data_IF_273053903285
#
_entry.id   IF_273053903285
#
_cell.length_a   1.000
_cell.length_b   1.000
_cell.length_c   1.000
_cell.angle_alpha   90.00
_cell.angle_beta   90.00
_cell.angle_gamma   90.00
#
_symmetry.space_group_name_H-M   'P 1'
#
loop_
_entity.id
_entity.type
_entity.pdbx_description
1 polymer ?
#
# COMPACT_ATOMS: atom_id res chain seq x y z
N UNK A 1 2.22 -29.64 2.35
CA UNK A 1 2.49 -28.80 3.06
C UNK A 1 4.50 -28.27 3.17
N UNK A 2 5.30 -27.47 2.67
CA UNK A 2 6.79 -27.69 3.64
C UNK A 2 6.81 -26.19 3.78
N UNK A 3 7.64 -27.00 5.22
CA UNK A 3 7.95 -25.18 6.08
C UNK A 3 9.06 -24.57 5.42
N UNK A 4 8.94 -22.80 5.12
CA UNK A 4 10.18 -21.97 4.01
C UNK A 4 10.40 -20.92 5.06
N UNK A 5 11.48 -20.19 4.93
CA UNK A 5 11.74 -19.18 6.38
C UNK A 5 11.25 -17.40 4.99
N UNK A 6 10.50 -17.74 4.07
CA UNK A 6 10.31 -16.54 3.60
C UNK A 6 8.78 -16.55 2.22
N UNK A 7 7.92 -15.58 2.61
CA UNK A 7 7.40 -15.95 1.45
C UNK A 7 7.39 -14.44 0.58
N UNK A 8 6.96 -14.12 -0.92
CA UNK A 8 6.75 -13.29 -1.87
C UNK A 8 5.90 -12.62 -1.66
N UNK A 9 6.06 -11.06 -0.56
CA UNK A 9 5.26 -9.93 -0.26
C UNK A 9 4.83 -9.51 -1.77
N UNK A 10 3.64 -8.76 -1.37
CA UNK A 10 3.04 -7.74 -2.15
C UNK A 10 3.97 -6.61 -2.56
N UNK A 11 3.50 -5.73 -3.52
CA UNK A 11 4.23 -4.14 -3.27
C UNK A 11 3.91 -3.40 -2.24
N UNK A 12 2.58 -3.62 -1.69
CA UNK A 12 1.84 -2.66 -0.42
C UNK A 12 2.37 -3.32 0.82
N UNK A 13 2.81 -4.93 0.79
CA UNK A 13 3.15 -4.92 2.50
C UNK A 13 4.56 -4.85 2.05
N UNK A 14 5.37 -4.45 0.77
CA UNK A 14 7.07 -3.73 1.04
C UNK A 14 6.60 -2.77 1.66
N UNK A 15 5.84 -1.70 0.59
CA UNK A 15 5.53 -0.26 1.58
C UNK A 15 4.87 -0.08 2.74
N UNK A 16 4.42 -0.91 3.26
CA UNK A 16 3.83 -0.86 4.93
C UNK A 16 5.46 -1.10 5.17
N UNK A 17 6.29 -2.11 5.39
CA UNK A 17 7.28 -2.21 5.83
C UNK A 17 8.79 -1.46 5.78
N UNK A 18 8.50 -0.55 4.61
CA UNK A 18 9.81 0.40 3.83
C UNK A 18 10.15 1.26 5.57
N UNK A 19 11.49 1.21 5.73
CA UNK A 19 12.12 1.73 6.78
C UNK A 19 11.74 1.24 8.38
N UNK A 20 11.18 0.12 8.59
CA UNK A 20 10.91 -0.42 9.30
C UNK A 20 12.26 -1.33 9.42
N UNK A 21 12.54 -2.21 10.60
CA UNK A 21 13.95 -2.77 11.08
C UNK A 21 13.22 -4.39 11.50
N UNK A 22 14.07 -5.00 11.79
CA UNK A 22 13.74 -6.57 12.21
C UNK A 22 12.61 -7.01 11.59
N UNK A 23 12.72 -7.10 10.07
CA UNK A 23 12.00 -7.43 9.26
C UNK A 23 12.05 -9.42 9.26
N UNK A 24 11.15 -10.05 9.99
CA UNK A 24 10.86 -11.79 9.81
C UNK A 24 10.08 -12.32 9.39
N UNK A 25 9.76 -13.06 8.52
CA UNK A 25 8.84 -14.49 8.28
C UNK A 25 9.42 -15.59 9.35
N UNK A 26 7.79 -16.07 10.18
CA UNK A 26 7.84 -16.95 10.59
C UNK A 26 6.42 -17.89 11.27
N UNK A 27 6.61 -19.32 10.98
CA UNK A 27 5.39 -20.18 10.65
C UNK A 27 4.88 -20.22 9.72
N UNK A 28 6.29 -19.83 7.92
CA UNK A 28 6.01 -20.30 6.78
C UNK A 28 5.10 -21.60 6.37
N UNK A 29 3.97 -21.67 6.01
CA UNK A 29 3.48 -22.88 5.54
C UNK A 29 3.33 -22.68 4.25
N UNK A 30 4.24 -23.70 2.57
CA UNK A 30 3.98 -23.07 1.74
C UNK A 30 3.39 -24.35 0.80
N UNK A 31 1.91 -24.71 0.66
CA UNK A 31 1.28 -25.75 -0.40
C UNK A 31 1.64 -25.05 -1.49
N UNK A 32 0.78 -26.02 -2.24
CA UNK A 32 1.36 -26.01 -3.54
C UNK A 32 0.43 -25.09 -4.85
N UNK A 33 -0.85 -24.94 -3.98
CA UNK A 33 -1.98 -23.73 -4.32
C UNK A 33 -1.65 -22.73 -3.70
N UNK A 34 -1.46 -22.65 -2.13
CA UNK A 34 -1.65 -21.80 -1.35
C UNK A 34 -0.44 -21.46 -0.21
N UNK A 35 -0.32 -20.49 0.31
CA UNK A 35 0.82 -20.78 1.43
C UNK A 35 0.30 -19.27 2.54
N UNK A 36 1.39 -19.70 3.51
CA UNK A 36 0.60 -19.11 5.03
C UNK A 36 1.92 -18.64 5.29
N UNK A 37 2.06 -17.48 5.63
CA UNK A 37 3.17 -16.77 7.05
C UNK A 37 2.40 -15.88 7.79
N UNK A 38 3.56 -15.72 8.89
CA UNK A 38 3.48 -14.93 9.85
C UNK A 38 4.23 -13.74 9.16
N UNK A 39 4.44 -12.43 9.53
CA UNK A 39 5.42 -11.22 8.90
C UNK A 39 5.35 -10.17 9.98
N UNK A 40 6.87 -10.16 11.00
CA UNK A 40 6.31 -9.27 11.89
C UNK A 40 7.90 -7.58 11.45
N UNK A 41 7.52 -7.04 11.75
CA UNK A 41 8.35 -5.74 11.64
C UNK A 41 8.14 -4.53 12.46
N UNK A 42 9.52 -4.25 13.03
CA UNK A 42 9.74 -3.07 14.25
C UNK A 42 9.84 -1.72 13.72
N UNK A 43 8.62 -1.02 14.54
CA UNK A 43 8.84 0.75 14.40
C UNK A 43 9.94 1.06 15.17
N UNK A 44 11.05 2.11 14.95
CA UNK A 44 11.75 2.53 15.68
C UNK A 44 11.39 4.29 15.36
N UNK A 45 11.99 4.84 16.59
CA UNK A 45 11.53 6.00 16.76
C UNK A 45 13.17 6.92 17.30
N UNK A 46 13.29 7.76 16.36
CA UNK A 46 14.67 8.55 17.12
C UNK A 46 14.43 9.38 17.88
N UNK A 47 14.91 9.38 18.57
CA UNK A 47 15.60 10.56 20.27
C UNK A 47 16.49 11.17 19.61
N UNK A 48 16.42 12.12 20.75
CA UNK A 48 17.54 13.00 20.83
C UNK A 48 19.15 12.41 21.44
N UNK A 49 18.99 11.22 21.72
CA UNK A 49 20.23 10.40 22.34
C UNK A 49 20.33 9.16 22.10
N UNK A 50 19.54 8.85 20.93
CA UNK A 50 19.76 7.38 20.50
C UNK A 50 18.23 7.03 19.74
N UNK A 51 18.24 5.65 18.96
CA UNK A 51 17.18 5.29 18.67
C UNK A 51 16.81 3.53 19.05
N UNK A 52 15.01 3.93 19.87
CA UNK A 52 14.50 2.35 20.62
C UNK A 52 13.46 2.19 19.49
N UNK A 53 13.81 0.99 19.64
CA UNK A 53 12.43 -0.05 19.46
C UNK A 53 10.89 0.56 20.24
N UNK A 54 10.17 1.63 18.68
CA UNK A 54 8.72 1.59 19.15
C UNK A 54 7.52 0.65 19.69
N UNK A 55 7.55 -0.14 18.34
CA UNK A 55 6.36 -0.69 18.33
C UNK A 55 6.90 -2.26 17.90
N UNK A 56 6.26 -3.27 17.87
CA UNK A 56 6.05 -4.34 16.66
C UNK A 56 5.06 -4.80 16.30
N UNK A 57 4.95 -5.19 14.52
CA UNK A 57 3.82 -5.06 14.24
C UNK A 57 3.78 -6.48 13.76
N UNK A 58 2.50 -7.60 13.96
CA UNK A 58 2.71 -8.92 13.44
C UNK A 58 1.46 -9.37 12.46
N UNK A 59 1.85 -9.50 11.51
CA UNK A 59 0.72 -9.84 10.46
C UNK A 59 0.54 -11.09 9.76
N UNK A 60 -0.35 -12.11 9.94
CA UNK A 60 -0.48 -13.31 9.25
C UNK A 60 -0.79 -12.87 7.50
N UNK A 61 -0.26 -13.68 6.92
CA UNK A 61 -0.35 -13.47 4.95
C UNK A 61 -0.62 -15.00 4.83
N UNK A 62 -2.16 -14.57 4.05
CA UNK A 62 -1.95 -15.83 3.31
C UNK A 62 -2.04 -15.40 1.86
N UNK A 63 -1.40 -16.28 0.60
CA UNK A 63 -1.14 -15.81 -0.63
C UNK A 63 -1.65 -17.16 -1.39
N UNK A 64 -2.12 -16.87 -2.61
CA UNK A 64 -3.54 -17.99 -3.24
C UNK A 64 -2.86 -17.64 -4.56
N UNK A 65 -2.61 -18.68 -5.25
CA UNK A 65 -1.73 -18.78 -6.67
C UNK A 65 -3.31 -18.49 -7.22
N UNK A 66 -3.02 -17.37 -8.63
CA UNK A 66 -4.07 -17.24 -9.90
C UNK A 66 -3.11 -17.64 -10.98
N UNK A 67 -3.96 -18.32 -11.63
CA UNK A 67 -3.53 -18.72 -13.15
C UNK A 67 -2.54 -17.77 -14.13
N UNK A 68 -3.17 -16.67 -13.64
CA UNK A 68 -2.12 -15.43 -14.58
C UNK A 68 -2.37 -14.29 -13.76
N UNK A 69 -1.77 -13.06 -14.31
CA UNK A 69 -1.27 -12.01 -13.53
C UNK A 69 -2.74 -11.10 -13.73
N UNK A 70 -2.98 -10.14 -12.91
CA UNK A 70 -3.98 -9.66 -13.11
C UNK A 70 -4.03 -8.14 -12.70
N UNK A 71 -4.60 -6.51 -13.12
CA UNK A 71 -4.21 -5.19 -12.24
C UNK A 71 -4.23 -5.49 -10.92
N UNK A 72 -3.12 -4.88 -9.90
CA UNK A 72 -3.18 -4.68 -9.09
C UNK A 72 -4.89 -3.71 -8.33
N UNK A 73 -5.01 -4.81 -7.71
CA UNK A 73 -6.28 -3.98 -6.44
C UNK A 73 -6.26 -4.46 -5.24
N UNK A 74 -6.35 -3.52 -4.64
CA UNK A 74 -6.58 -3.61 -3.13
C UNK A 74 -8.10 -3.03 -2.22
N UNK A 75 -8.52 -4.51 -1.77
CA UNK A 75 -9.76 -4.00 -0.58
C UNK A 75 -9.14 -4.07 1.00
N UNK A 76 -9.19 -2.31 1.13
CA UNK A 76 -8.47 -1.93 2.44
C UNK A 76 -10.09 -2.49 3.23
N UNK A 77 -9.85 -3.11 4.31
CA UNK A 77 -11.31 -3.43 5.49
C UNK A 77 -11.65 -2.39 6.49
N UNK A 78 -12.46 -2.12 6.28
CA UNK A 78 -13.24 -1.52 7.73
C UNK A 78 -12.92 -1.97 9.08
N UNK A 79 -12.91 -3.54 8.80
CA UNK A 79 -12.48 -4.08 10.24
C UNK A 79 -11.15 -4.11 11.27
N UNK A 80 -10.02 -4.36 10.07
CA UNK A 80 -9.00 -4.72 10.03
C UNK A 80 -8.60 -2.93 10.91
N UNK A 81 -8.73 -2.11 11.30
CA UNK A 81 -8.50 -0.51 11.35
C UNK A 81 -8.61 0.16 10.53
N UNK A 82 -9.01 -0.14 9.26
CA UNK A 82 -9.37 0.56 7.38
C UNK A 82 -8.95 1.95 7.79
N UNK A 83 -7.90 2.66 6.79
CA UNK A 83 -7.21 3.67 7.09
C UNK A 83 -5.78 3.78 6.75
N UNK A 84 -4.84 2.71 6.74
CA UNK A 84 -3.63 2.64 7.05
C UNK A 84 -3.22 2.80 5.52
N UNK A 85 -4.00 2.43 4.75
CA UNK A 85 -3.77 2.71 3.09
C UNK A 85 -4.24 4.24 2.65
N UNK A 86 -5.00 4.58 2.93
CA UNK A 86 -5.53 5.96 2.77
C UNK A 86 -4.84 7.19 2.60
N UNK A 87 -3.57 7.06 3.17
CA UNK A 87 -1.99 7.89 3.38
C UNK A 87 -1.26 7.47 2.03
N UNK A 88 -1.39 6.05 2.21
CA UNK A 88 -0.07 4.96 1.18
C UNK A 88 -0.55 5.70 0.28
N UNK A 89 -2.19 5.77 -0.79
CA UNK A 89 -1.90 5.93 -1.75
C UNK A 89 -2.75 6.62 -2.68
N UNK A 90 -2.87 7.04 -3.96
CA UNK A 90 -3.13 8.49 -4.38
C UNK A 90 -4.47 8.36 -4.80
N UNK A 91 -5.22 9.56 -4.00
CA UNK A 91 -7.28 9.54 -3.80
C UNK A 91 -7.56 9.05 -5.07
N UNK A 92 -6.93 9.33 -6.41
CA UNK A 92 -7.65 9.07 -7.56
C UNK A 92 -7.31 7.71 -8.25
N UNK A 93 -6.83 6.34 -7.13
CA UNK A 93 -7.37 5.33 -7.04
C UNK A 93 -8.04 4.79 -6.13
N UNK A 94 -8.52 5.53 -5.83
CA UNK A 94 -9.86 5.14 -4.57
C UNK A 94 -11.34 5.09 -5.87
N UNK A 95 -11.93 3.76 -5.70
CA UNK A 95 -13.16 3.32 -6.20
C UNK A 95 -13.67 3.24 -5.35
N UNK A 96 -15.39 3.83 -5.74
CA UNK A 96 -16.28 3.17 -5.06
C UNK A 96 -17.09 2.18 -5.98
N UNK A 97 -17.57 1.06 -5.00
CA UNK A 97 -18.54 -0.46 -5.95
C UNK A 97 -19.37 0.03 -5.36
N UNK A 98 -20.80 -0.69 -6.33
CA UNK A 98 -21.81 -0.77 -6.08
C UNK A 98 -22.56 -1.42 -5.15
N UNK A 99 -23.58 -1.20 -4.95
CA UNK A 99 -24.30 -1.62 -3.35
C UNK A 99 -23.95 -1.36 -2.22
N UNK A 100 -23.45 -1.92 -1.73
CA UNK A 100 -23.13 -1.47 0.05
C UNK A 100 -21.84 -1.80 0.38
N UNK A 101 -20.93 -2.04 -0.83
CA UNK A 101 -19.67 -2.67 -0.70
C UNK A 101 -18.64 -1.68 0.15
N UNK A 102 -19.02 -0.99 -0.17
CA UNK A 102 -18.45 0.83 0.38
C UNK A 102 -18.08 0.26 1.88
N UNK A 103 -19.55 -0.11 2.53
CA UNK A 103 -19.44 -0.21 3.84
C UNK A 103 -18.46 -1.31 4.63
N UNK A 104 -17.82 -2.08 3.86
CA UNK A 104 -16.76 -3.08 4.28
C UNK A 104 -15.67 -2.73 3.69
N UNK A 105 -15.18 -2.02 2.97
CA UNK A 105 -14.01 -2.20 2.11
C UNK A 105 -14.18 -0.55 1.61
N UNK A 106 -12.26 -0.18 1.29
CA UNK A 106 -12.21 0.95 0.34
C UNK A 106 -11.44 -0.07 -0.68
N UNK A 107 -11.97 0.57 -1.98
CA UNK A 107 -11.07 -0.05 -2.49
C UNK A 107 -10.02 0.59 -3.62
N UNK A 108 -9.10 0.14 -3.82
CA UNK A 108 -7.89 0.96 -4.60
C UNK A 108 -7.61 -0.15 -6.03
N UNK A 109 -7.64 0.97 -7.34
CA UNK A 109 -7.12 0.18 -8.22
C UNK A 109 -6.55 1.58 -9.43
N UNK A 110 -5.46 1.28 -10.46
CA UNK A 110 -5.06 2.30 -11.00
C UNK A 110 -6.61 2.54 -11.78
N UNK A 111 -6.81 4.10 -11.96
CA UNK A 111 -7.50 4.72 -12.98
C UNK A 111 -7.72 4.33 -14.32
N UNK A 112 -6.51 3.81 -14.64
CA UNK A 112 -6.72 3.06 -16.44
C UNK A 112 -7.17 1.90 -16.44
N UNK A 113 -7.40 1.18 -15.40
CA UNK A 113 -7.77 -0.16 -14.95
C UNK A 113 -9.30 -0.23 -14.54
N UNK A 114 -9.74 1.06 -14.42
CA UNK A 114 -11.17 0.55 -14.28
C UNK A 114 -12.44 -0.11 -14.64
N UNK A 115 -12.03 -0.25 -15.83
CA UNK A 115 -13.07 -1.66 -16.35
C UNK A 115 -12.35 -2.61 -16.66
N UNK A 116 -11.07 -2.79 -16.83
CA UNK A 116 -10.94 -4.08 -16.15
C UNK A 116 -10.95 -5.18 -15.15
N UNK A 117 -10.57 -4.12 -14.23
CA UNK A 117 -11.20 -4.26 -12.76
C UNK A 117 -12.07 -4.75 -12.45
N UNK A 118 -13.45 -3.55 -12.75
CA UNK A 118 -14.96 -4.27 -12.57
C UNK A 118 -15.04 -5.39 -13.63
N UNK A 119 -14.31 -5.63 -14.59
CA UNK A 119 -15.08 -7.21 -15.53
C UNK A 119 -14.80 -8.35 -14.92
N UNK A 120 -13.91 -8.28 -13.45
CA UNK A 120 -13.82 -9.80 -12.35
C UNK A 120 -13.89 -9.40 -11.02
N UNK A 121 -14.10 -8.23 -10.67
CA UNK A 121 -14.88 -7.71 -9.50
C UNK A 121 -16.74 -7.68 -9.95
N UNK A 122 -17.07 -8.82 -10.24
CA UNK A 122 -18.42 -9.41 -9.73
C UNK A 122 -18.77 -9.05 -9.13
N UNK A 123 -20.38 -9.20 -9.01
CA UNK A 123 -21.48 -9.07 -8.10
C UNK A 123 -20.84 -10.57 -6.38
N UNK A 124 -20.70 -11.64 -7.10
CA UNK A 124 -20.53 -12.64 -6.69
C UNK A 124 -18.88 -12.43 -5.95
N UNK A 125 -18.02 -12.03 -6.74
CA UNK A 125 -16.52 -11.42 -5.78
C UNK A 125 -16.91 -11.05 -4.73
N UNK A 126 -17.48 -9.34 -4.85
CA UNK A 126 -17.74 -8.60 -3.91
C UNK A 126 -18.34 -9.59 -2.58
N UNK A 127 -19.11 -10.49 -2.93
CA UNK A 127 -20.12 -11.28 -1.62
C UNK A 127 -19.12 -11.93 -1.29
N UNK A 128 -17.74 -12.93 -1.62
CA UNK A 128 -17.19 -13.64 -1.28
C UNK A 128 -16.36 -12.72 -0.05
N UNK A 129 -15.55 -11.45 -0.62
CA UNK A 129 -15.25 -10.74 -0.20
C UNK A 129 -15.56 -9.92 1.40
N UNK A 130 -17.01 -9.92 1.14
CA UNK A 130 -18.08 -9.56 2.12
C UNK A 130 -17.72 -10.26 3.11
N UNK A 131 -17.44 -11.52 2.89
CA UNK A 131 -17.58 -12.88 3.87
C UNK A 131 -16.58 -12.75 4.46
N UNK A 132 -15.11 -12.42 3.71
CA UNK A 132 -13.81 -11.91 4.33
C UNK A 132 -13.17 -10.75 4.37
N UNK A 133 -14.26 -9.69 5.33
CA UNK A 133 -14.12 -8.53 5.83
C UNK A 133 -13.33 -8.78 7.05
N UNK A 134 -13.26 -9.59 7.69
CA UNK A 134 -12.11 -9.81 8.49
C UNK A 134 -10.55 -9.82 7.84
N UNK A 135 -10.36 -9.48 6.82
CA UNK A 135 -8.87 -8.88 6.35
C UNK A 135 -8.78 -8.50 5.49
N UNK A 136 -7.91 -7.50 5.24
CA UNK A 136 -7.52 -6.91 3.68
C UNK A 136 -7.21 -7.62 2.89
N UNK A 137 -7.65 -7.66 1.63
CA UNK A 137 -7.98 -8.24 0.34
C UNK A 137 -6.53 -7.80 -0.87
N UNK A 138 -5.83 -8.25 -1.37
CA UNK A 138 -5.29 -7.70 -2.23
C UNK A 138 -4.77 -8.47 -3.40
N UNK A 139 -5.02 -8.46 -4.75
CA UNK A 139 -4.66 -8.92 -6.13
C UNK A 139 -3.90 -8.74 -6.62
N UNK A 140 -2.45 -8.51 -6.55
CA UNK A 140 -1.25 -8.52 -6.78
C UNK A 140 -0.63 -9.37 -8.00
N UNK A 141 -0.58 -8.99 -9.10
CA UNK A 141 0.08 -9.73 -10.26
C UNK A 141 -0.61 -11.35 -10.21
N UNK A 142 -0.02 -12.41 -10.25
CA UNK A 142 -0.74 -13.73 -10.34
C UNK A 142 -1.07 -14.21 -8.70
N UNK A 143 -1.44 -13.27 -8.47
CA UNK A 143 -0.86 -14.05 -6.34
C UNK A 143 -2.71 -12.61 -5.63
N UNK A 144 -3.72 -13.80 -5.20
CA UNK A 144 -4.40 -13.13 -4.08
C UNK A 144 -3.94 -13.61 -2.89
N UNK A 145 -4.05 -12.34 -1.52
CA UNK A 145 -3.47 -12.35 -0.70
C UNK A 145 -4.59 -11.73 0.42
N UNK A 146 -4.58 -12.00 1.20
CA UNK A 146 -5.34 -12.03 2.52
C UNK A 146 -4.00 -11.31 3.39
N UNK A 147 -4.51 -9.98 4.38
CA UNK A 147 -3.45 -10.20 5.50
C UNK A 147 -4.86 -9.75 6.36
N UNK A 148 -3.94 -9.67 7.77
CA UNK A 148 -4.63 -9.28 9.15
C UNK A 148 -3.47 -9.55 10.64
N UNK A 149 -4.17 -8.77 11.62
CA UNK A 149 -3.01 -8.75 12.22
C UNK A 149 -3.62 -10.64 13.22
N UNK A 150 -1.84 -10.63 13.44
CA UNK A 150 -2.06 -12.02 14.45
C UNK A 150 -2.92 -11.95 15.53
N UNK A 151 -3.82 -12.90 15.62
CA UNK A 151 -5.08 -12.84 16.81
C UNK A 151 -5.37 -14.32 17.69
N UNK A 152 -5.99 -15.10 16.60
CA UNK A 152 -5.96 -16.21 16.78
C UNK A 152 -6.04 -16.95 16.49
N UNK A 153 -4.79 -17.48 16.68
CA UNK A 153 -4.10 -19.17 15.75
C UNK A 153 -4.65 -20.39 17.18
N UNK A 154 -4.66 -21.35 16.49
CA UNK A 154 -4.50 -21.72 14.85
C UNK A 154 -5.74 -21.60 13.85
N UNK A 155 -6.88 -21.44 14.80
CA UNK A 155 -8.15 -20.67 13.96
C UNK A 155 -8.29 -19.88 12.58
N UNK A 156 -7.04 -19.12 13.42
CA UNK A 156 -7.38 -17.72 11.93
C UNK A 156 -6.64 -18.71 10.57
N UNK A 157 -5.84 -19.41 11.28
CA UNK A 157 -4.91 -19.95 9.74
C UNK A 157 -5.83 -20.77 8.73
N UNK A 158 -7.13 -21.58 9.49
CA UNK A 158 -7.86 -22.23 8.52
C UNK A 158 -9.10 -21.17 7.98
N UNK A 159 -9.30 -20.44 8.91
CA UNK A 159 -10.30 -19.32 8.23
C UNK A 159 -9.42 -18.79 6.88
N UNK A 160 -8.41 -18.74 7.00
CA UNK A 160 -7.20 -17.71 5.75
C UNK A 160 -7.59 -18.80 4.59
N UNK A 161 -7.43 -19.69 4.89
CA UNK A 161 -7.45 -21.13 3.87
C UNK A 161 -8.63 -20.97 2.93
N UNK A 162 -10.14 -20.89 4.22
CA UNK A 162 -11.58 -21.36 3.95
C UNK A 162 -11.87 -19.53 3.00
N UNK A 163 -11.58 -18.68 3.36
CA UNK A 163 -11.78 -17.77 2.86
C UNK A 163 -10.98 -17.06 1.59
N UNK A 164 -9.81 -17.27 1.78
CA UNK A 164 -9.06 -17.24 0.04
C UNK A 164 -9.32 -18.18 -0.63
N UNK A 165 -9.33 -19.52 -0.26
CA UNK A 165 -10.06 -20.23 -1.31
C UNK A 165 -11.10 -20.15 -1.85
N UNK A 166 -12.03 -19.87 -1.08
CA UNK A 166 -13.49 -19.30 -1.54
C UNK A 166 -13.32 -17.91 -2.85
N UNK A 167 -12.38 -16.95 -2.30
CA UNK A 167 -12.72 -15.58 -3.27
C UNK A 167 -11.76 -16.30 -4.66
N UNK A 168 -10.52 -17.01 -4.52
CA UNK A 168 -10.21 -17.86 -5.58
C UNK A 168 -11.11 -18.23 -6.33
N UNK A 169 -11.55 -19.25 -6.11
CA UNK A 169 -12.44 -20.25 -6.71
C UNK A 169 -13.98 -18.92 -7.68
N UNK A 170 -14.22 -17.58 -6.55
CA UNK A 170 -15.22 -17.02 -7.97
C UNK A 170 -14.53 -16.29 -8.23
N UNK A 171 -13.41 -15.80 -8.25
CA UNK A 171 -12.42 -15.17 -9.39
C UNK A 171 -11.96 -16.11 -10.54
N UNK A 172 -11.42 -17.33 -10.43
CA UNK A 172 -11.87 -18.23 -11.45
C UNK A 172 -12.39 -18.29 -12.24
N UNK A 173 -13.50 -18.39 -11.97
CA UNK A 173 -14.68 -18.19 -13.13
C UNK A 173 -14.54 -16.88 -14.11
N UNK A 174 -14.43 -15.52 -13.89
CA UNK A 174 -14.22 -14.12 -14.54
C UNK A 174 -12.75 -13.73 -14.91
N UNK A 175 -11.55 -14.69 -14.31
CA UNK A 175 -10.21 -14.05 -14.66
C UNK A 175 -10.06 -14.83 -15.85
N UNK A 176 -9.76 -16.48 -16.15
CA UNK A 176 -9.38 -17.37 -17.34
C UNK A 176 -9.10 -16.37 -18.62
N UNK A 177 -10.43 -15.71 -18.86
CA UNK A 177 -10.41 -15.26 -20.74
C UNK A 177 -9.82 -13.49 -20.44
N UNK A 178 -9.35 -13.01 -19.36
CA UNK A 178 -9.07 -11.79 -19.00
C UNK A 178 -7.58 -11.36 -19.67
N UNK A 179 -7.51 -10.46 -20.43
CA UNK A 179 -6.23 -10.10 -20.96
C UNK A 179 -6.25 -8.87 -21.32
N UNK A 180 -5.13 -8.11 -20.97
CA UNK A 180 -4.57 -6.54 -20.94
C UNK A 180 -4.87 -6.51 -22.44
N UNK A 181 -5.31 -5.53 -23.38
CA UNK A 181 -5.04 -5.26 -24.82
C UNK A 181 -4.05 -4.00 -25.34
N UNK A 182 -3.56 -4.06 -23.71
CA UNK A 182 -2.50 -2.28 -24.01
C UNK A 182 -0.93 -3.09 -24.42
N UNK A 183 -0.58 -4.63 -24.02
CA UNK A 183 0.31 -4.91 -24.53
C UNK A 183 0.26 -5.66 -25.34
N UNK A 184 1.40 -6.23 -26.19
CA UNK A 184 0.96 -6.96 -27.09
C UNK A 184 0.52 -8.67 -26.99
N UNK A 185 -0.25 -8.69 -28.05
CA UNK A 185 -1.16 -9.69 -28.01
C UNK A 185 -0.53 -10.90 -27.45
N UNK A 186 0.27 -11.77 -27.86
CA UNK A 186 1.19 -12.63 -27.73
C UNK A 186 1.30 -12.79 -25.84
N UNK A 187 1.27 -11.58 -25.08
CA UNK A 187 2.09 -11.22 -24.02
C UNK A 187 0.45 -10.88 -22.91
N UNK A 188 -0.50 -10.26 -23.69
CA UNK A 188 -1.59 -10.18 -23.05
C UNK A 188 -2.24 -11.45 -22.01
N UNK A 189 -2.45 -12.00 -22.11
CA UNK A 189 -2.44 -12.79 -20.95
C UNK A 189 -1.73 -13.62 -19.48
N UNK A 190 -0.22 -13.42 -20.41
CA UNK A 190 0.43 -13.42 -19.31
C UNK A 190 1.17 -12.48 -18.45
N UNK A 191 0.78 -11.40 -18.78
CA UNK A 191 0.80 -9.66 -17.48
C UNK A 191 0.29 -8.61 -18.14
N UNK A 192 -0.13 -7.81 -17.10
CA UNK A 192 -0.52 -6.65 -17.16
C UNK A 192 0.37 -5.65 -17.87
N UNK A 193 0.24 -4.38 -18.28
CA UNK A 193 0.98 -3.10 -18.41
C UNK A 193 1.68 -2.85 -17.29
N UNK A 194 2.47 -1.76 -17.12
CA UNK A 194 3.34 -1.48 -15.71
C UNK A 194 2.42 -0.39 -14.84
N UNK A 195 1.05 0.25 -15.71
CA UNK A 195 0.17 0.82 -14.86
C UNK A 195 -0.71 0.04 -13.84
N UNK A 196 -0.94 -1.00 -14.65
CA UNK A 196 -1.90 -2.07 -13.84
C UNK A 196 -1.09 -3.03 -12.93
N UNK A 197 0.35 -2.94 -12.95
CA UNK A 197 0.78 -4.08 -11.90
C UNK A 197 1.20 -3.19 -10.24
N UNK A 198 1.38 -2.10 -10.07
CA UNK A 198 1.43 -1.98 -9.11
C UNK A 198 0.72 -0.51 -8.41
N UNK A 199 0.06 -0.54 -7.55
CA UNK A 199 -0.69 1.25 -6.83
C UNK A 199 0.43 2.28 -6.84
N UNK A 200 0.18 3.78 -7.08
CA UNK A 200 0.86 4.68 -6.99
C UNK A 200 1.03 5.01 -5.40
N UNK A 201 1.79 5.53 -4.97
CA UNK A 201 1.81 6.40 -3.83
C UNK A 201 1.32 7.12 -3.60
N UNK A 202 0.47 8.46 -2.52
CA UNK A 202 0.07 9.50 -2.54
C UNK A 202 1.75 10.53 -2.49
N UNK A 203 1.65 11.50 -2.80
CA UNK A 203 2.35 12.28 -3.46
C UNK A 203 2.11 13.32 -2.59
N UNK A 204 0.58 13.63 -2.03
CA UNK A 204 0.16 15.11 -1.29
C UNK A 204 1.19 15.43 0.45
N UNK A 205 1.75 14.91 0.85
CA UNK A 205 2.36 14.93 1.89
C UNK A 205 4.04 15.61 1.63
N UNK A 206 4.06 14.92 0.38
CA UNK A 206 5.47 15.48 -0.12
C UNK A 206 5.71 16.75 -0.78
N UNK A 207 4.64 17.08 -1.75
CA UNK A 207 4.16 18.05 -2.24
C UNK A 207 3.80 19.52 -1.34
N UNK A 208 3.20 18.43 -0.34
CA UNK A 208 2.20 19.95 1.05
C UNK A 208 4.00 20.47 1.43
N UNK A 209 4.52 19.74 1.75
CA UNK A 209 5.73 20.23 2.35
C UNK A 209 7.27 20.95 1.67
N UNK A 210 6.98 20.56 0.56
CA UNK A 210 7.65 21.48 -0.82
C UNK A 210 6.79 22.59 -0.94
N UNK A 211 5.43 23.11 -0.73
CA UNK A 211 4.98 23.84 -0.98
C UNK A 211 5.15 25.23 0.34
N UNK A 212 5.32 24.16 1.50
CA UNK A 212 5.56 24.41 2.67
C UNK A 212 6.81 25.28 2.52
N UNK A 213 8.03 24.98 2.44
CA UNK A 213 9.33 25.12 2.20
C UNK A 213 9.61 25.94 1.30
N UNK A 214 8.88 26.31 0.21
CA UNK A 214 9.22 27.38 -1.03
C UNK A 214 8.40 28.39 -0.34
N UNK A 215 7.66 28.43 0.40
CA UNK A 215 6.91 29.74 0.85
C UNK A 215 7.60 30.19 2.17
N UNK A 216 8.26 29.21 2.91
CA UNK A 216 8.88 30.09 3.65
C UNK A 216 10.38 30.41 3.36
N UNK A 217 10.54 30.07 2.11
CA UNK A 217 12.10 30.58 1.87
C UNK A 217 11.38 32.19 1.15
N UNK A 218 10.77 31.84 0.46
CA UNK A 218 10.11 33.21 0.00
C UNK A 218 9.83 34.15 1.10
N UNK A 219 9.05 33.78 2.05
CA UNK A 219 8.80 34.64 3.37
C UNK A 219 10.45 35.20 3.91
N UNK A 220 11.15 34.51 4.06
CA UNK A 220 12.40 35.26 4.48
C UNK A 220 13.10 36.01 3.19
N UNK A 221 13.09 35.54 1.97
CA UNK A 221 13.65 36.41 1.01
C UNK A 221 12.71 37.53 1.22
N UNK A 222 11.47 37.75 1.25
CA UNK A 222 10.78 38.98 1.47
C UNK A 222 11.45 39.65 2.53
N UNK A 223 11.61 38.96 4.01
CA UNK A 223 11.80 39.55 5.21
C UNK A 223 13.56 40.43 5.09
N UNK A 224 14.17 40.15 4.07
CA UNK A 224 15.83 40.36 3.39
C UNK A 224 15.36 41.57 2.91
N UNK A 225 14.57 41.51 1.75
CA UNK A 225 14.34 42.18 0.51
C UNK A 225 13.86 43.55 1.80
N UNK A 226 12.39 43.61 2.84
CA UNK A 226 11.91 45.04 3.79
C UNK A 226 12.78 45.04 4.53
N UNK A 227 13.63 44.04 5.14
CA UNK A 227 14.95 44.88 6.23
C UNK A 227 16.25 45.52 5.72
N UNK A 228 16.23 45.63 4.54
CA UNK A 228 17.31 46.26 4.09
C UNK A 228 17.05 47.34 4.39
N UNK A 229 16.32 48.27 4.87
CA UNK A 229 15.94 49.64 5.82
C UNK A 229 16.07 49.47 7.06
N UNK A 230 16.22 48.91 8.07
CA UNK A 230 16.35 48.29 9.48
C UNK A 230 17.50 47.47 9.88
N UNK A 231 17.33 47.78 11.68
CA UNK A 231 18.25 47.13 11.87
C UNK A 231 18.55 45.50 11.96
N UNK A 232 19.67 45.57 12.05
CA UNK A 232 20.30 43.66 12.98
C UNK A 232 19.62 42.36 13.22
N UNK A 233 18.45 42.36 13.64
CA UNK A 233 17.97 41.62 14.16
C UNK A 233 17.06 40.57 13.26
N UNK A 234 16.83 41.21 11.98
CA UNK A 234 16.02 40.73 10.66
C UNK A 234 16.66 39.69 10.11
N UNK A 235 18.23 39.87 10.08
CA UNK A 235 18.92 38.52 8.74
C UNK A 235 18.73 37.09 9.67
N UNK A 236 18.86 37.11 10.95
CA UNK A 236 18.89 35.54 11.30
C UNK A 236 17.38 34.95 11.27
N UNK A 237 16.37 35.79 11.32
CA UNK A 237 15.14 35.34 11.56
C UNK A 237 14.91 34.44 10.12
N UNK A 238 15.08 35.59 8.67
CA UNK A 238 15.13 35.14 7.91
C UNK A 238 15.84 33.94 7.18
N UNK A 239 17.35 34.07 7.41
CA UNK A 239 18.33 33.02 7.43
C UNK A 239 17.78 31.66 7.99
N UNK A 240 17.37 31.37 9.02
CA UNK A 240 16.28 30.37 9.87
C UNK A 240 15.31 29.72 8.72
N UNK A 241 14.52 30.99 8.27
CA UNK A 241 13.38 30.87 7.72
C UNK A 241 13.82 29.95 6.10
N UNK A 242 14.83 30.47 5.38
CA UNK A 242 15.43 29.96 4.22
C UNK A 242 16.29 28.50 4.36
N UNK A 243 16.76 28.58 5.65
CA UNK A 243 17.10 27.41 5.84
C UNK A 243 15.98 25.90 5.71
N UNK A 244 15.20 26.26 7.25
CA UNK A 244 14.28 25.30 7.33
C UNK A 244 13.54 24.97 6.11
N UNK A 245 13.24 26.12 5.15
CA UNK A 245 12.55 25.80 3.84
C UNK A 245 12.88 25.32 2.84
N UNK A 246 14.87 25.22 2.57
CA UNK A 246 15.29 24.10 1.86
C UNK A 246 15.76 22.72 2.36
N UNK A 247 15.39 22.51 4.05
CA UNK A 247 15.55 21.25 4.21
C UNK A 247 14.21 20.50 4.01
N UNK A 248 12.85 21.47 4.53
CA UNK A 248 11.79 20.58 4.19
C UNK A 248 11.88 20.20 2.48
N UNK A 249 12.03 21.67 1.23
CA UNK A 249 12.71 20.91 -0.08
C UNK A 249 13.12 19.89 -0.08
N UNK A 250 14.21 19.48 0.42
CA UNK A 250 15.24 18.66 -0.09
C UNK A 250 14.78 17.11 0.44
N UNK A 251 14.57 17.08 2.08
CA UNK A 251 14.01 15.78 2.38
C UNK A 251 13.34 15.07 1.31
N UNK A 252 12.05 16.37 1.00
CA UNK A 252 10.66 15.98 0.58
C UNK A 252 11.10 15.29 -1.00
N UNK A 253 11.94 16.27 -1.90
CA UNK A 253 12.32 15.49 -3.24
C UNK A 253 13.35 14.17 -3.25
N UNK A 254 14.18 14.32 -2.08
CA UNK A 254 14.50 12.38 -1.85
C UNK A 254 13.70 11.36 -2.20
N UNK A 255 12.33 11.66 -1.37
CA UNK A 255 11.42 10.74 -0.90
C UNK A 255 10.97 10.30 -2.32
N UNK A 256 10.55 11.67 -3.65
CA UNK A 256 9.85 11.29 -4.63
C UNK A 256 10.74 10.98 -5.36
N UNK A 257 11.95 10.89 -5.36
CA UNK A 257 13.28 10.30 -6.05
C UNK A 257 13.45 9.27 -6.10
N UNK A 258 12.42 7.90 -4.98
CA UNK A 258 12.34 7.00 -4.84
C UNK A 258 11.50 6.02 -5.05
#
# INVERSE_FOLDING_TARGET
>A
MKISNTLNLSSTMLALSEGKRDIRFRNCYVGDDWAFCDFEFSKYQKKKYGEYKSETYYFSIGAFQLPRKLPNVMFDSHSTGGREFDLLFDSRQRHSLEGDFDKYFTTYFHQDYTIDSLSFITPEVMQALIVARDYDVEISGDILYLYNEIENMPDQLHDFEAKGDQIRKVLLNNILTYRDDRIKYSDGRRTVSFLGLKLRRSLKLQLFNIFLGTTLCLLGMYILFWARNEVNTIPAVSFYLLCFGLVLIILNIRKLAR
#
